data_IF_934662693688
#
_entry.id   IF_934662693688
#
_cell.length_a   1.000
_cell.length_b   1.000
_cell.length_c   1.000
_cell.angle_alpha   90.00
_cell.angle_beta   90.00
_cell.angle_gamma   90.00
#
_symmetry.space_group_name_H-M   'P 1'
#
loop_
_entity.id
_entity.type
_entity.pdbx_description
1 polymer ?
#
# COMPACT_ATOMS: atom_id res chain seq x y z
N UNK A 1 -21.49 11.18 11.34
CA UNK A 1 -20.75 10.27 10.54
C UNK A 1 -20.04 11.91 10.48
N UNK A 2 -19.05 12.08 10.55
CA UNK A 2 -17.67 13.06 10.70
C UNK A 2 -17.24 12.51 9.02
N UNK A 3 -17.35 12.88 7.88
CA UNK A 3 -16.61 13.00 6.69
C UNK A 3 -15.54 13.08 6.63
N UNK A 4 -14.69 12.22 7.10
CA UNK A 4 -12.90 11.77 7.12
C UNK A 4 -12.81 12.50 6.16
N UNK A 5 -11.61 13.49 6.44
CA UNK A 5 -11.10 14.30 5.81
C UNK A 5 -10.10 13.59 4.97
N UNK A 6 -10.19 13.67 3.40
CA UNK A 6 -8.97 12.94 2.22
C UNK A 6 -7.90 13.98 2.58
N UNK A 7 -6.94 13.39 2.38
CA UNK A 7 -5.28 13.92 2.20
C UNK A 7 -4.71 14.48 0.54
N UNK A 8 -3.95 15.78 1.01
CA UNK A 8 -3.81 16.70 -0.06
C UNK A 8 -3.24 15.96 -1.29
N UNK A 9 -2.60 15.11 -1.30
CA UNK A 9 -1.65 13.87 -1.83
C UNK A 9 -2.96 13.37 -2.96
N UNK A 10 -3.88 12.97 -2.14
CA UNK A 10 -4.81 12.07 -2.41
C UNK A 10 -5.45 13.39 -4.03
N UNK A 11 -5.38 12.37 -5.08
CA UNK A 11 -5.80 13.33 -6.08
C UNK A 11 -7.95 13.97 -6.34
N UNK A 12 -8.22 14.88 -7.23
CA UNK A 12 -9.70 14.64 -6.75
C UNK A 12 -10.11 14.00 -8.38
N UNK A 13 -9.51 13.91 -8.44
CA UNK A 13 -9.96 12.85 -10.45
C UNK A 13 -8.74 12.36 -10.87
N UNK A 14 -9.36 11.04 -11.51
CA UNK A 14 -8.02 10.57 -12.43
C UNK A 14 -7.28 9.66 -11.42
N UNK A 15 -5.52 9.19 -11.75
CA UNK A 15 -4.66 8.67 -11.13
C UNK A 15 -3.60 9.61 -11.29
N UNK A 16 -2.86 9.92 -10.35
CA UNK A 16 -1.50 11.07 -10.15
C UNK A 16 -0.16 10.29 -9.65
N UNK A 17 0.54 10.66 -9.98
CA UNK A 17 1.91 10.04 -9.56
C UNK A 17 2.49 10.99 -7.82
N UNK A 18 2.80 10.25 -7.25
CA UNK A 18 3.17 10.76 -5.68
C UNK A 18 4.65 10.16 -5.51
N UNK A 19 5.82 10.92 -5.79
CA UNK A 19 7.15 10.81 -5.11
C UNK A 19 6.83 10.10 -3.89
N UNK A 20 7.53 8.54 -3.30
CA UNK A 20 7.63 8.16 -2.16
C UNK A 20 8.44 8.94 -1.49
N UNK A 21 8.58 9.02 -0.25
CA UNK A 21 9.47 9.33 0.37
C UNK A 21 8.85 11.22 1.04
N UNK A 22 7.89 11.17 0.66
CA UNK A 22 7.21 12.92 0.18
C UNK A 22 6.48 13.02 1.41
N UNK A 23 5.22 12.01 1.16
CA UNK A 23 3.80 11.96 1.61
C UNK A 23 3.71 10.74 2.72
N UNK A 24 4.13 9.63 1.53
CA UNK A 24 4.48 8.20 2.47
C UNK A 24 5.46 7.78 1.62
N UNK A 25 5.51 5.99 2.24
CA UNK A 25 6.45 5.40 1.69
C UNK A 25 5.45 4.04 1.13
N UNK A 26 6.10 3.09 0.43
CA UNK A 26 5.49 1.78 -0.43
C UNK A 26 5.51 1.02 -0.21
N UNK A 27 5.49 -0.58 -0.10
CA UNK A 27 5.83 -1.81 0.04
C UNK A 27 5.06 -2.34 -0.51
N UNK A 28 5.85 -2.45 -1.79
CA UNK A 28 4.82 -3.51 -3.30
C UNK A 28 4.93 -4.79 -3.23
N UNK A 29 4.04 -5.43 -3.26
CA UNK A 29 3.60 -7.34 -3.42
C UNK A 29 3.01 -7.68 -4.51
N UNK A 30 3.76 -8.28 -5.45
CA UNK A 30 3.24 -8.91 -6.62
C UNK A 30 2.01 -9.60 -6.53
N UNK A 31 1.34 -9.74 -7.71
CA UNK A 31 0.34 -10.89 -7.58
C UNK A 31 -0.87 -11.25 -6.20
N UNK A 32 -1.19 -12.88 -6.41
CA UNK A 32 -2.06 -13.31 -5.60
C UNK A 32 -1.17 -13.23 -4.30
N UNK A 33 0.13 -13.17 -3.70
CA UNK A 33 1.13 -12.89 -2.40
C UNK A 33 0.12 -11.15 -2.45
N UNK A 34 0.17 -10.88 -3.19
CA UNK A 34 -0.20 -9.10 -2.28
C UNK A 34 -1.83 -9.13 -1.90
N UNK A 35 -2.56 -9.29 -2.53
CA UNK A 35 -3.83 -10.03 -2.23
C UNK A 35 -3.97 -11.27 -0.82
N UNK A 36 -3.24 -12.01 -0.68
CA UNK A 36 -3.09 -12.58 0.41
C UNK A 36 -2.78 -11.48 1.45
N UNK A 37 -1.17 -11.47 1.42
CA UNK A 37 -1.02 -10.01 2.28
C UNK A 37 -2.09 -8.83 3.00
N UNK A 38 -2.94 -8.65 2.34
CA UNK A 38 -4.09 -7.74 2.15
C UNK A 38 -5.21 -8.25 2.86
N UNK A 39 -5.87 -9.66 2.31
CA UNK A 39 -6.49 -10.17 3.21
C UNK A 39 -6.51 -10.60 4.43
N UNK A 40 -5.16 -10.65 4.99
CA UNK A 40 -4.96 -11.18 6.21
C UNK A 40 -4.98 -9.43 6.98
N UNK A 41 -4.26 -8.67 6.86
CA UNK A 41 -4.29 -7.36 7.18
C UNK A 41 -5.87 -7.08 7.59
N UNK A 42 -6.94 -7.01 6.61
CA UNK A 42 -8.35 -6.58 6.76
C UNK A 42 -8.67 -7.48 7.51
N UNK A 43 -8.26 -8.75 8.16
CA UNK A 43 -9.07 -9.85 8.91
C UNK A 43 -8.58 -9.03 10.13
N UNK A 44 -7.33 -8.86 10.80
CA UNK A 44 -6.61 -8.63 11.99
C UNK A 44 -7.04 -6.85 12.77
N UNK A 45 -6.67 -6.23 11.34
CA UNK A 45 -7.24 -4.68 11.08
C UNK A 45 -8.75 -4.51 11.58
N UNK A 46 -10.06 -5.00 11.58
CA UNK A 46 -11.51 -5.24 11.72
C UNK A 46 -11.40 -4.62 10.54
N UNK A 47 -11.01 -4.54 9.39
CA UNK A 47 -11.65 -4.32 8.07
C UNK A 47 -11.00 -2.66 7.89
N UNK A 48 -9.85 -2.39 8.47
CA UNK A 48 -9.72 -1.32 8.51
C UNK A 48 -7.82 -1.08 8.08
N UNK A 49 -7.39 -1.49 7.20
CA UNK A 49 -5.72 -2.09 7.21
C UNK A 49 -5.23 -0.63 6.83
N UNK A 50 -5.50 0.42 6.40
CA UNK A 50 -4.87 2.00 6.03
C UNK A 50 -4.85 1.59 4.60
N UNK A 51 -4.33 2.60 3.71
CA UNK A 51 -4.00 3.19 2.45
C UNK A 51 -3.68 1.88 1.88
N UNK A 52 -4.21 1.13 0.73
CA UNK A 52 -4.20 -0.04 -0.10
C UNK A 52 -4.49 0.29 -1.36
N UNK A 53 -3.12 0.25 -2.56
CA UNK A 53 -3.60 0.39 -4.19
C UNK A 53 -3.30 -0.81 -4.75
N UNK A 54 -4.27 -1.04 -5.68
CA UNK A 54 -4.09 -2.12 -6.42
C UNK A 54 -3.98 -1.86 -7.70
N UNK A 55 -3.14 -1.95 -8.42
CA UNK A 55 -2.95 -2.61 -10.08
C UNK A 55 -3.71 -3.44 -10.42
N UNK A 56 -4.18 -3.45 -11.45
CA UNK A 56 -4.95 -4.29 -12.47
C UNK A 56 -4.01 -4.78 -13.37
N UNK A 57 -3.24 -4.07 -13.94
CA UNK A 57 -2.58 -4.20 -15.60
C UNK A 57 -1.12 -4.40 -15.28
N UNK A 58 -0.78 -5.29 -16.22
CA UNK A 58 0.78 -5.39 -16.59
C UNK A 58 1.48 -6.50 -15.16
N UNK A 59 1.10 -6.88 -14.24
CA UNK A 59 1.35 -7.95 -13.19
C UNK A 59 0.46 -8.05 -11.76
N UNK A 60 -0.27 -7.32 -11.60
CA UNK A 60 -1.35 -7.13 -10.05
C UNK A 60 -0.42 -6.41 -9.28
N UNK A 61 -0.14 -5.84 -9.23
CA UNK A 61 1.00 -5.04 -8.23
C UNK A 61 0.05 -4.17 -7.09
N UNK A 62 0.32 -5.08 -5.63
CA UNK A 62 -0.70 -4.41 -4.61
C UNK A 62 0.20 -3.33 -3.79
N UNK A 63 0.30 -2.21 -3.40
CA UNK A 63 1.35 -0.75 -3.06
C UNK A 63 0.48 -0.95 -1.90
N UNK A 64 0.94 -1.11 -0.11
CA UNK A 64 0.60 -0.49 1.18
C UNK A 64 1.35 0.93 1.22
N UNK A 65 0.45 1.77 1.24
CA UNK A 65 1.23 2.57 1.83
C UNK A 65 1.45 3.09 3.49
N UNK A 66 2.67 3.38 3.38
CA UNK A 66 3.20 3.34 5.40
C UNK A 66 3.46 4.74 5.41
N UNK A 67 3.76 5.01 6.67
CA UNK A 67 4.42 6.23 7.03
C UNK A 67 5.40 6.56 6.38
N UNK A 68 5.55 8.03 5.84
CA UNK A 68 7.04 8.60 5.14
C UNK A 68 8.07 8.05 6.07
N UNK A 69 9.45 7.47 5.57
CA UNK A 69 10.76 7.36 6.43
C UNK A 69 10.41 6.01 7.09
N UNK A 70 9.64 5.46 7.08
CA UNK A 70 9.25 3.79 7.58
C UNK A 70 9.82 2.68 6.71
N UNK A 71 9.75 3.25 5.85
CA UNK A 71 9.89 1.87 4.33
C UNK A 71 11.68 1.24 5.39
N UNK A 72 12.47 1.41 5.78
CA UNK A 72 13.68 1.44 6.56
C UNK A 72 14.01 0.62 7.71
N UNK A 73 13.09 0.68 8.40
CA UNK A 73 12.99 0.36 9.67
C UNK A 73 12.77 -1.17 9.92
N UNK A 74 12.36 -2.21 8.35
CA UNK A 74 12.18 -3.26 8.91
C UNK A 74 13.20 -3.97 6.98
N UNK A 75 13.82 -4.93 7.44
CA UNK A 75 14.21 -6.17 6.77
C UNK A 75 14.00 -6.69 5.57
N UNK A 76 12.51 -6.16 4.77
CA UNK A 76 11.80 -6.48 3.60
C UNK A 76 12.22 -7.82 3.47
N UNK A 77 11.59 -9.59 3.08
CA UNK A 77 11.81 -10.31 2.84
C UNK A 77 12.25 -10.32 1.41
N UNK A 78 12.71 -11.16 0.67
CA UNK A 78 12.90 -11.02 -1.07
C UNK A 78 11.28 -11.15 -1.67
N UNK A 79 10.81 -10.26 -2.28
CA UNK A 79 9.82 -10.59 -3.16
C UNK A 79 8.97 -9.12 -2.94
N UNK A 80 8.94 -8.51 -2.12
CA UNK A 80 8.77 -7.37 -0.95
C UNK A 80 9.50 -6.30 -1.65
N UNK A 81 9.14 -5.28 -2.64
CA UNK A 81 10.17 -4.14 -2.94
C UNK A 81 9.82 -2.78 -2.09
N UNK A 82 10.51 -1.61 -1.93
CA UNK A 82 10.36 -0.97 -0.41
C UNK A 82 11.26 0.53 -1.69
N UNK A 83 9.74 1.28 -1.49
CA UNK A 83 9.41 2.37 -2.51
C UNK A 83 9.57 4.28 -1.05
N UNK A 84 10.62 4.69 -1.38
CA UNK A 84 10.65 5.75 -0.13
C UNK A 84 11.92 6.74 0.00
N UNK A 85 12.65 7.32 0.99
CA UNK A 85 13.66 7.83 0.83
C UNK A 85 14.55 7.27 0.09
N UNK A 86 15.15 7.12 -1.26
CA UNK A 86 16.18 6.71 -1.78
C UNK A 86 17.14 7.51 -2.84
N UNK A 87 18.18 7.25 -3.17
CA UNK A 87 18.69 8.20 -4.08
C UNK A 87 18.47 7.98 -5.60
N UNK A 88 17.47 7.44 -5.47
CA UNK A 88 16.53 7.53 -7.26
C UNK A 88 14.79 8.04 -6.92
N UNK A 89 14.38 8.55 -7.70
CA UNK A 89 13.32 9.03 -7.47
C UNK A 89 12.27 7.58 -8.16
N UNK A 90 11.15 7.29 -7.27
CA UNK A 90 10.48 6.30 -6.99
C UNK A 90 8.72 7.17 -6.90
N UNK A 91 8.70 6.71 -7.74
CA UNK A 91 6.68 6.95 -8.03
C UNK A 91 5.81 5.84 -7.80
N UNK A 92 4.91 6.31 -7.24
CA UNK A 92 3.80 5.89 -7.05
C UNK A 92 2.39 5.97 -7.10
N UNK A 93 1.73 5.45 -8.67
CA UNK A 93 0.14 5.59 -8.67
C UNK A 93 -0.49 5.68 -7.59
N UNK A 94 -1.50 6.85 -7.60
CA UNK A 94 -2.43 7.21 -6.25
C UNK A 94 -3.40 7.23 -7.46
N UNK A 95 -4.80 6.61 -6.85
CA UNK A 95 -5.98 6.87 -7.27
C UNK A 95 -6.66 7.79 -6.67
N UNK A 96 -7.60 8.40 -7.26
CA UNK A 96 -8.62 9.37 -6.83
C UNK A 96 -9.38 8.69 -5.54
N UNK A 97 -9.61 9.47 -4.67
CA UNK A 97 -10.95 8.67 -3.91
C UNK A 97 -12.19 8.07 -4.49
N UNK A 98 -12.72 8.46 -5.32
CA UNK A 98 -13.90 8.30 -6.46
C UNK A 98 -13.85 8.84 -7.58
N UNK A 99 -14.43 7.97 -8.26
CA UNK A 99 -14.52 7.67 -9.85
C UNK A 99 -14.00 6.93 -10.71
N UNK A 100 -14.04 6.66 -11.59
CA UNK A 100 -13.02 5.51 -12.84
C UNK A 100 -11.72 5.95 -12.24
N UNK A 101 -10.85 4.93 -11.88
CA UNK A 101 -9.35 5.43 -11.88
C UNK A 101 -8.83 4.26 -12.05
N UNK A 102 -8.99 3.29 -13.73
CA UNK A 102 -8.36 2.26 -14.01
C UNK A 102 -6.73 2.89 -13.91
N UNK A 103 -6.16 1.98 -14.33
CA UNK A 103 -5.95 0.40 -14.01
C UNK A 103 -6.01 0.66 -12.19
N UNK A 104 -6.12 1.49 -11.31
CA UNK A 104 -5.23 1.35 -9.88
C UNK A 104 -7.09 1.92 -9.10
N UNK A 105 -6.57 0.96 -7.91
CA UNK A 105 -8.38 1.27 -6.96
C UNK A 105 -7.39 0.87 -5.80
N UNK A 106 -8.39 1.70 -4.63
CA UNK A 106 -8.86 1.54 -3.37
C UNK A 106 -8.91 -0.01 -3.50
N UNK A 107 -8.15 -0.68 -2.08
CA UNK A 107 -8.72 -1.77 -1.75
C UNK A 107 -9.54 -1.80 -0.66
N UNK A 108 -9.31 -1.12 0.69
CA UNK A 108 -9.92 -0.49 1.71
C UNK A 108 -10.27 0.71 1.68
N UNK A 109 -11.03 1.33 0.43
CA UNK A 109 -11.31 2.33 0.07
C UNK A 109 -10.14 3.63 0.57
N UNK A 110 -10.44 4.77 0.12
CA UNK A 110 -9.54 5.72 0.05
C UNK A 110 -9.30 6.58 1.55
N UNK A 111 -7.83 6.86 1.97
CA UNK A 111 -7.49 6.52 3.50
C UNK A 111 -8.27 7.90 3.88
N UNK A 112 -8.13 8.48 4.69
CA UNK A 112 -8.56 9.71 5.54
C UNK A 112 -6.56 10.48 6.04
N UNK A 113 -6.96 11.47 6.27
CA UNK A 113 -5.39 12.25 6.76
C UNK A 113 -5.07 11.31 7.61
N UNK A 114 -3.74 11.25 7.84
CA UNK A 114 -3.11 10.36 9.40
C UNK A 114 -3.07 8.75 8.91
N UNK A 115 -4.10 8.56 8.20
CA UNK A 115 -3.96 6.89 7.85
C UNK A 115 -3.03 6.49 7.54
N UNK A 116 -2.48 5.28 7.54
CA UNK A 116 -1.51 4.31 7.01
C UNK A 116 -1.15 3.24 7.20
N UNK A 117 -0.85 1.72 6.58
CA UNK A 117 -0.72 0.75 6.95
C UNK A 117 0.42 0.71 7.90
N UNK A 118 0.02 0.30 9.05
CA UNK A 118 0.97 -0.09 9.91
C UNK A 118 2.38 -0.96 9.68
N UNK A 119 3.44 -0.49 9.77
CA UNK A 119 4.68 -0.99 9.35
C UNK A 119 4.73 -2.48 9.82
N UNK A 120 4.68 -2.37 11.21
CA UNK A 120 5.63 -4.11 12.16
C UNK A 120 4.22 -4.85 11.42
N UNK A 121 2.90 -4.76 11.80
CA UNK A 121 2.07 -5.65 10.67
C UNK A 121 2.55 -6.16 9.51
N UNK A 122 2.39 -4.97 9.18
CA UNK A 122 2.71 -5.21 7.35
C UNK A 122 3.71 -5.80 7.69
N UNK A 123 4.95 -5.90 7.75
CA UNK A 123 6.31 -6.57 8.12
C UNK A 123 6.18 -7.52 8.45
N UNK A 124 5.34 -8.13 9.88
CA UNK A 124 5.01 -9.66 9.76
C UNK A 124 4.57 -10.22 9.09
N UNK A 125 3.01 -9.74 8.39
CA UNK A 125 2.39 -10.17 7.48
C UNK A 125 2.51 -10.85 6.17
N UNK A 126 4.07 -9.95 5.68
CA UNK A 126 4.72 -9.87 4.34
C UNK A 126 5.64 -11.22 4.93
N UNK A 127 6.19 -11.01 5.56
CA UNK A 127 7.23 -12.10 6.11
C UNK A 127 6.13 -13.59 5.89
N UNK A 128 5.14 -13.55 6.60
CA UNK A 128 4.50 -15.13 6.89
C UNK A 128 4.62 -15.34 5.40
N UNK A 129 3.28 -14.25 4.38
CA UNK A 129 3.57 -14.49 2.97
C UNK A 129 4.20 -15.16 2.46
N UNK A 130 5.79 -14.56 2.08
CA UNK A 130 6.60 -14.40 1.44
C UNK A 130 7.41 -15.46 1.89
N UNK A 131 7.36 -16.22 3.12
CA UNK A 131 8.52 -17.19 3.55
C UNK A 131 8.08 -18.35 3.79
N UNK A 132 7.07 -18.22 4.02
CA UNK A 132 6.16 -19.99 4.18
C UNK A 132 6.71 -20.71 3.23
N UNK A 133 7.17 -21.81 3.00
CA UNK A 133 7.30 -22.78 2.00
C UNK A 133 6.03 -23.29 1.59
N UNK A 134 6.04 -23.48 -0.07
CA UNK A 134 4.07 -24.21 -0.27
C UNK A 134 4.18 -25.39 0.01
N UNK A 135 4.16 -26.11 1.29
CA UNK A 135 4.39 -27.36 1.62
C UNK A 135 3.37 -27.23 3.20
N UNK A 136 2.36 -27.19 2.93
CA UNK A 136 1.44 -27.76 3.92
C UNK A 136 0.27 -28.70 3.39
#
# INVERSE_FOLDING_TARGET
>A
MTSEKLPDWVPASGVQLRLAGIHFDAVRVHGVRGEAVLHHLVRVTGGHPGPVVREMWRGRWTYFLIPPGSSKEHPWPPGAACFGPCARDQYVGVPAAYGNTYPLSWRAGPPAVGEFVDPELLFAVVTAQLCLSPEG
#
